data_IF_797663912711
#
_entry.id   IF_797663912711
#
_cell.length_a   1.000
_cell.length_b   1.000
_cell.length_c   1.000
_cell.angle_alpha   90.00
_cell.angle_beta   90.00
_cell.angle_gamma   90.00
#
_symmetry.space_group_name_H-M   'P 1'
#
loop_
_entity.id
_entity.type
_entity.pdbx_description
1 polymer ?
#
# COMPACT_ATOMS: atom_id res chain seq x y z
N UNK A 1 -24.66 -2.03 9.41
CA UNK A 1 -23.98 -2.27 10.08
C UNK A 1 -23.99 -3.88 10.24
N UNK A 2 -22.57 -4.55 9.90
CA UNK A 2 -22.44 -5.78 9.35
C UNK A 2 -22.24 -7.04 10.81
N UNK A 3 -23.26 -7.90 10.86
CA UNK A 3 -23.11 -8.55 12.13
C UNK A 3 -22.88 -10.10 11.45
N UNK A 4 -21.53 -10.85 11.92
CA UNK A 4 -21.59 -12.24 12.39
C UNK A 4 -22.00 -13.28 11.19
N UNK A 5 -20.29 -13.91 11.04
CA UNK A 5 -20.20 -14.41 10.23
C UNK A 5 -20.03 -14.48 8.98
N UNK A 6 -18.93 -14.09 8.52
CA UNK A 6 -18.72 -14.55 7.28
C UNK A 6 -17.61 -15.47 6.80
N UNK A 7 -17.68 -16.04 5.97
CA UNK A 7 -17.39 -17.28 5.60
C UNK A 7 -16.47 -16.85 4.46
N UNK A 8 -15.69 -17.12 4.24
CA UNK A 8 -14.11 -17.26 3.14
C UNK A 8 -13.57 -18.00 2.80
N UNK A 9 -13.87 -18.95 1.52
CA UNK A 9 -13.29 -20.49 1.25
C UNK A 9 -12.76 -20.35 0.01
N UNK A 10 -11.20 -20.71 0.54
CA UNK A 10 -10.13 -20.52 -0.52
C UNK A 10 -9.10 -21.91 -0.64
N UNK A 11 -9.17 -22.74 -1.42
CA UNK A 11 -8.58 -23.83 -1.75
C UNK A 11 -8.90 -25.06 -0.88
N UNK A 12 -10.37 -25.04 -0.76
CA UNK A 12 -10.96 -25.94 0.15
C UNK A 12 -10.80 -25.93 1.40
N UNK A 13 -10.36 -24.30 2.10
CA UNK A 13 -9.85 -24.14 3.62
C UNK A 13 -10.98 -23.34 3.93
N UNK A 14 -11.84 -23.59 4.88
CA UNK A 14 -13.39 -22.56 5.54
C UNK A 14 -12.41 -21.54 6.76
N UNK A 15 -12.15 -20.36 5.91
CA UNK A 15 -12.10 -19.54 7.14
C UNK A 15 -13.75 -18.64 7.70
N UNK A 16 -13.41 -18.72 9.06
CA UNK A 16 -14.60 -17.85 9.66
C UNK A 16 -14.48 -16.65 10.22
N UNK A 17 -14.72 -15.20 9.97
CA UNK A 17 -14.28 -14.40 10.78
C UNK A 17 -15.51 -13.83 11.44
N UNK A 18 -15.27 -13.79 12.79
CA UNK A 18 -16.41 -13.44 13.69
C UNK A 18 -16.91 -12.44 13.95
N UNK A 19 -15.99 -11.25 13.43
CA UNK A 19 -16.46 -9.73 13.95
C UNK A 19 -15.94 -8.91 12.54
N UNK A 20 -16.48 -8.32 11.99
CA UNK A 20 -16.49 -7.79 10.65
C UNK A 20 -16.63 -6.46 10.83
N UNK A 21 -16.66 -6.10 12.40
CA UNK A 21 -17.45 -4.94 12.71
C UNK A 21 -15.78 -4.30 13.06
N UNK A 22 -14.94 -4.26 13.49
CA UNK A 22 -13.56 -4.10 13.19
C UNK A 22 -12.82 -3.73 12.08
N UNK A 23 -13.23 -4.20 11.05
CA UNK A 23 -12.97 -4.11 9.54
C UNK A 23 -13.24 -2.50 9.28
N UNK A 24 -11.95 -1.63 9.74
CA UNK A 24 -12.23 -0.28 9.19
C UNK A 24 -12.24 -0.70 7.22
N UNK A 25 -13.39 -0.75 6.99
CA UNK A 25 -13.32 -0.25 5.38
C UNK A 25 -12.83 0.80 5.00
N UNK A 26 -11.62 0.92 4.90
CA UNK A 26 -10.94 1.84 4.09
C UNK A 26 -11.25 1.48 2.89
N UNK A 27 -12.32 1.46 2.12
CA UNK A 27 -12.82 1.28 0.53
C UNK A 27 -11.96 2.49 -0.26
N UNK A 28 -10.56 1.64 -0.35
CA UNK A 28 -10.24 2.48 -1.60
C UNK A 28 -9.96 1.39 -2.99
N UNK A 29 -10.94 1.59 -4.05
CA UNK A 29 -10.80 1.32 -4.79
C UNK A 29 -11.87 -0.56 -4.81
N UNK A 30 -12.71 -0.09 -4.21
CA UNK A 30 -13.34 -1.41 -4.16
C UNK A 30 -12.92 -2.52 -3.32
N UNK A 31 -11.38 -2.03 -2.46
CA UNK A 31 -11.24 -3.47 -2.12
C UNK A 31 -11.20 -3.08 -0.45
N UNK A 32 -11.52 -4.08 0.46
CA UNK A 32 -11.74 -4.10 1.72
C UNK A 32 -10.31 -4.71 2.77
N UNK A 33 -10.40 -4.06 3.80
CA UNK A 33 -9.25 -4.65 4.87
C UNK A 33 -9.95 -5.53 5.59
N UNK A 34 -9.74 -6.77 6.32
CA UNK A 34 -9.48 -7.30 7.45
C UNK A 34 -8.58 -7.64 7.94
N UNK A 35 -8.66 -8.01 9.20
CA UNK A 35 -7.49 -8.15 10.44
C UNK A 35 -8.02 -9.54 10.40
N UNK A 36 -7.07 -10.90 10.78
CA UNK A 36 -7.46 -11.90 11.61
C UNK A 36 -6.28 -13.06 12.20
N UNK A 37 -6.29 -13.62 12.69
CA UNK A 37 -5.46 -14.63 12.73
C UNK A 37 -5.89 -16.18 11.79
N UNK A 38 -4.63 -16.38 11.25
CA UNK A 38 -4.69 -17.35 10.17
C UNK A 38 -4.25 -18.69 10.77
N UNK A 39 -4.41 -19.66 10.55
CA UNK A 39 -3.89 -21.17 10.76
C UNK A 39 -3.28 -21.66 9.25
N UNK A 40 -2.09 -21.53 8.96
CA UNK A 40 -1.43 -22.14 7.94
C UNK A 40 -0.52 -23.44 8.03
N UNK A 41 -0.57 -24.03 7.46
CA UNK A 41 0.09 -25.29 7.38
C UNK A 41 1.64 -24.59 7.57
N UNK A 42 2.42 -25.27 8.82
CA UNK A 42 3.55 -25.46 9.39
C UNK A 42 4.89 -26.18 8.26
N UNK A 43 5.54 -25.56 7.59
CA UNK A 43 6.59 -25.95 6.87
C UNK A 43 7.53 -27.00 7.79
N UNK A 44 7.45 -26.64 8.69
CA UNK A 44 8.84 -27.46 9.87
C UNK A 44 8.09 -28.46 10.48
N UNK A 45 6.19 -28.63 10.84
CA UNK A 45 5.70 -29.84 10.97
C UNK A 45 4.53 -30.21 10.48
N UNK A 46 5.03 -31.59 9.40
CA UNK A 46 4.07 -31.96 8.56
C UNK A 46 2.62 -32.16 9.31
N UNK A 47 2.50 -32.08 10.73
CA UNK A 47 1.18 -32.21 11.16
C UNK A 47 0.97 -31.03 11.69
N UNK A 48 1.82 -30.16 11.97
CA UNK A 48 1.69 -28.54 12.41
C UNK A 48 0.90 -27.62 12.29
N UNK A 49 -0.31 -26.08 12.55
CA UNK A 49 -0.04 -25.12 11.95
C UNK A 49 0.50 -24.12 12.69
N UNK A 50 0.99 -23.31 11.69
CA UNK A 50 1.55 -21.78 11.92
C UNK A 50 0.23 -20.95 12.51
N UNK A 51 0.53 -19.97 13.21
CA UNK A 51 -0.63 -19.38 13.57
C UNK A 51 -0.25 -18.06 13.21
N UNK A 52 -0.60 -17.30 12.00
CA UNK A 52 0.03 -15.88 11.69
C UNK A 52 -1.15 -14.69 11.91
N UNK A 53 -0.99 -13.53 12.74
CA UNK A 53 -1.88 -12.34 12.93
C UNK A 53 -2.06 -11.87 11.23
N UNK A 54 -2.58 -11.95 10.57
CA UNK A 54 -2.70 -11.21 9.20
C UNK A 54 -3.65 -10.16 8.94
N UNK A 55 -3.17 -9.73 7.69
CA UNK A 55 -4.32 -8.86 7.16
C UNK A 55 -4.37 -9.15 6.04
N UNK A 56 -5.69 -9.01 5.50
CA UNK A 56 -6.52 -9.68 4.07
C UNK A 56 -6.41 -8.51 3.47
N UNK A 57 -6.81 -8.30 2.37
CA UNK A 57 -6.95 -7.61 1.00
C UNK A 57 -8.61 -7.71 0.40
N UNK A 58 -9.53 -7.88 0.49
CA UNK A 58 -10.66 -8.22 -0.43
C UNK A 58 -11.57 -7.40 -0.96
N UNK A 59 -12.07 -8.06 -2.48
CA UNK A 59 -12.68 -7.24 -3.02
C UNK A 59 -13.92 -8.66 -2.73
N UNK A 60 -15.27 -7.97 -2.88
CA UNK A 60 -16.43 -8.67 -2.91
C UNK A 60 -17.71 -7.68 -3.35
N UNK A 61 -17.92 -8.20 -4.47
CA UNK A 61 -18.99 -6.95 -5.64
C UNK A 61 -20.14 -7.80 -5.98
N UNK A 62 -21.08 -7.01 -6.20
CA UNK A 62 -22.43 -7.37 -6.74
C UNK A 62 -22.28 -7.21 -8.55
N UNK A 63 -21.26 -8.02 -9.15
CA UNK A 63 -21.05 -8.03 -10.18
C UNK A 63 -19.51 -7.94 -11.15
N UNK A 64 -19.69 -8.86 -12.29
CA UNK A 64 -18.47 -9.26 -12.62
C UNK A 64 -17.59 -8.42 -13.53
N UNK A 65 -18.09 -7.23 -13.62
CA UNK A 65 -16.44 -6.64 -14.71
C UNK A 65 -16.19 -5.48 -12.69
N UNK A 66 -16.64 -5.65 -12.35
CA UNK A 66 -15.53 -4.72 -11.39
C UNK A 66 -14.67 -6.15 -9.75
N UNK A 67 -15.54 -7.08 -10.20
CA UNK A 67 -14.89 -7.96 -9.90
C UNK A 67 -13.28 -8.45 -10.66
N UNK A 68 -13.70 -8.38 -11.71
CA UNK A 68 -12.33 -8.35 -12.90
C UNK A 68 -11.30 -7.14 -12.42
N UNK A 69 -11.73 -6.46 -12.53
CA UNK A 69 -10.75 -5.26 -12.27
C UNK A 69 -9.86 -5.15 -11.01
N UNK A 70 -10.77 -5.52 -9.59
CA UNK A 70 -9.93 -6.19 -8.38
C UNK A 70 -9.03 -6.83 -8.65
N UNK A 71 -9.47 -7.78 -9.17
CA UNK A 71 -9.09 -9.10 -9.41
C UNK A 71 -7.35 -9.25 -10.23
N UNK A 72 -7.21 -8.16 -11.06
CA UNK A 72 -5.91 -7.81 -11.80
C UNK A 72 -5.27 -6.88 -10.66
N UNK A 73 -5.57 -6.09 -9.64
CA UNK A 73 -4.87 -5.34 -8.82
C UNK A 73 -4.28 -6.26 -7.88
N UNK A 74 -5.54 -7.04 -7.36
CA UNK A 74 -4.51 -8.16 -6.51
C UNK A 74 -3.71 -8.82 -6.95
N UNK A 75 -4.07 -9.32 -7.70
CA UNK A 75 -2.83 -10.62 -8.73
C UNK A 75 -1.26 -9.65 -8.95
N UNK A 76 -1.54 -8.25 -9.42
CA UNK A 76 -0.15 -8.03 -9.38
C UNK A 76 0.12 -7.62 -8.26
N UNK A 77 -0.44 -7.56 -7.25
CA UNK A 77 0.38 -6.65 -5.83
C UNK A 77 0.64 -8.48 -5.13
N UNK A 78 0.07 -9.47 -5.36
CA UNK A 78 0.57 -11.04 -4.99
C UNK A 78 1.94 -11.18 -5.58
N UNK A 79 1.35 -11.16 -6.96
CA UNK A 79 3.11 -11.37 -7.85
C UNK A 79 4.50 -10.74 -7.23
N UNK A 80 4.19 -9.13 -6.97
CA UNK A 80 5.25 -8.48 -6.69
C UNK A 80 6.00 -8.44 -5.15
N UNK A 81 4.65 -8.63 -4.43
CA UNK A 81 5.28 -9.53 -3.03
C UNK A 81 5.84 -10.74 -2.74
N UNK A 82 5.20 -11.58 -3.97
CA UNK A 82 6.21 -13.23 -3.76
C UNK A 82 7.50 -12.94 -4.68
N UNK A 83 7.41 -11.55 -5.54
CA UNK A 83 8.93 -11.31 -5.99
C UNK A 83 10.13 -10.81 -5.07
N UNK A 84 9.50 -9.84 -4.35
CA UNK A 84 10.35 -9.30 -3.51
C UNK A 84 10.01 -9.14 -1.92
N UNK A 85 9.07 -9.64 -1.71
CA UNK A 85 8.66 -9.68 0.29
C UNK A 85 8.70 -11.62 0.28
N UNK A 86 9.40 -12.29 -0.82
CA UNK A 86 9.04 -13.81 -0.44
C UNK A 86 7.55 -14.24 0.00
N UNK A 87 8.20 -15.36 0.14
CA UNK A 87 6.76 -16.38 1.23
C UNK A 87 7.41 -16.40 2.63
N UNK A 88 6.50 -17.01 3.39
CA UNK A 88 6.87 -17.25 4.45
C UNK A 88 7.46 -18.93 4.91
N UNK A 89 8.37 -19.27 5.25
CA UNK A 89 8.87 -18.83 6.30
C UNK A 89 10.55 -17.56 5.69
N UNK A 90 10.61 -18.52 4.85
CA UNK A 90 11.57 -17.07 3.74
C UNK A 90 11.33 -15.41 3.38
N UNK A 91 10.54 -14.96 4.36
CA UNK A 91 10.00 -13.56 3.77
C UNK A 91 11.56 -12.97 3.58
N UNK A 92 11.48 -11.69 2.96
CA UNK A 92 12.65 -11.00 2.46
C UNK A 92 12.39 -9.52 2.52
N UNK A 93 12.52 -8.94 3.81
CA UNK A 93 12.19 -7.84 4.59
C UNK A 93 13.15 -6.81 3.41
N UNK A 94 12.74 -5.84 3.30
CA UNK A 94 11.63 -4.98 3.50
C UNK A 94 10.10 -5.11 3.54
N UNK A 95 10.19 -5.51 2.17
CA UNK A 95 8.84 -6.11 1.85
C UNK A 95 8.15 -7.46 2.50
N UNK A 96 6.63 -6.80 2.61
CA UNK A 96 5.59 -7.54 3.29
C UNK A 96 5.54 -9.04 2.19
N UNK A 97 5.86 -10.05 3.18
CA UNK A 97 5.50 -11.50 2.53
C UNK A 97 4.13 -11.24 2.30
N UNK A 98 3.62 -12.34 1.02
CA UNK A 98 2.92 -13.08 0.49
C UNK A 98 2.44 -14.38 1.44
N UNK A 99 1.02 -14.35 2.69
CA UNK A 99 0.48 -15.86 2.82
C UNK A 99 -0.56 -16.63 2.11
N UNK A 100 -1.06 -15.39 1.14
CA UNK A 100 -1.94 -16.43 0.14
C UNK A 100 -2.25 -15.58 -0.90
N UNK A 101 -2.62 -16.49 -1.87
CA UNK A 101 -3.53 -15.47 -3.08
C UNK A 101 -4.75 -16.59 -3.67
N UNK A 102 -5.94 -15.22 -3.64
CA UNK A 102 -6.85 -16.04 -4.10
C UNK A 102 -8.08 -15.02 -5.21
N UNK A 103 -7.29 -14.86 -6.35
CA UNK A 103 -7.50 -13.64 -6.77
C UNK A 103 -8.17 -14.13 -8.13
N UNK A 104 -8.36 -15.40 -8.82
CA UNK A 104 -8.89 -15.77 -9.94
C UNK A 104 -10.81 -15.21 -10.01
N UNK A 105 -10.59 -14.43 -10.59
CA UNK A 105 -12.49 -13.87 -10.66
C UNK A 105 -13.11 -15.07 -11.42
N UNK A 106 -12.55 -16.02 -12.11
CA UNK A 106 -13.39 -16.78 -12.55
C UNK A 106 -13.59 -18.49 -11.78
N UNK A 107 -12.93 -18.52 -10.85
CA UNK A 107 -13.10 -19.30 -9.54
C UNK A 107 -12.96 -18.81 -8.61
N UNK A 108 -13.66 -17.41 -8.71
CA UNK A 108 -13.86 -16.82 -7.08
C UNK A 108 -14.45 -17.33 -5.88
N UNK A 109 -14.10 -17.70 -4.75
CA UNK A 109 -14.82 -17.76 -3.30
C UNK A 109 -16.11 -16.52 -3.02
N UNK A 110 -16.57 -17.72 -2.60
CA UNK A 110 -18.10 -16.14 -2.11
C UNK A 110 -17.67 -16.20 -0.28
N UNK A 111 -17.73 -14.74 -0.33
CA UNK A 111 -17.72 -13.45 0.79
C UNK A 111 -19.24 -13.72 1.28
N UNK A 112 -19.58 -14.41 2.66
CA UNK A 112 -21.06 -14.43 3.04
C UNK A 112 -21.31 -12.76 3.82
N UNK A 113 -22.05 -11.88 3.68
CA UNK A 113 -22.37 -10.79 4.59
C UNK A 113 -23.99 -10.81 4.87
N UNK A 114 -24.14 -10.40 6.39
CA UNK A 114 -25.23 -10.07 6.38
C UNK A 114 -25.59 -8.51 6.30
N UNK A 115 -26.76 -8.62 5.51
CA UNK A 115 -26.84 -6.70 5.38
C UNK A 115 -28.36 -6.47 5.67
N UNK A 116 -28.71 -5.71 6.45
CA UNK A 116 -30.30 -5.32 7.03
C UNK A 116 -30.71 -6.76 7.52
N UNK A 117 -30.27 -7.45 8.17
CA UNK A 117 -30.99 -9.26 8.42
C UNK A 117 -30.99 -9.98 7.25
N UNK A 118 -30.41 -9.74 6.00
CA UNK A 118 -30.62 -10.31 4.83
C UNK A 118 -29.28 -11.07 4.66
N UNK A 119 -28.76 -12.48 4.17
CA UNK A 119 -27.63 -13.01 3.81
C UNK A 119 -27.76 -12.82 2.91
N UNK A 120 -26.04 -11.91 2.48
CA UNK A 120 -25.81 -12.13 0.96
C UNK A 120 -24.47 -13.23 0.43
N UNK A 121 -24.54 -13.58 -0.42
CA UNK A 121 -23.11 -13.98 -1.05
C UNK A 121 -22.74 -13.50 -2.51
N UNK A 122 -21.46 -12.75 -2.40
CA UNK A 122 -21.06 -11.98 -3.11
C UNK A 122 -19.67 -12.87 -3.45
N UNK A 123 -19.50 -12.81 -4.72
CA UNK A 123 -18.04 -13.61 -5.20
C UNK A 123 -17.25 -12.69 -4.90
N UNK A 124 -15.74 -13.30 -4.39
CA UNK A 124 -14.74 -12.05 -4.23
C UNK A 124 -13.74 -12.58 -4.34
N UNK A 125 -12.54 -12.32 -4.59
CA UNK A 125 -10.95 -12.30 -4.33
C UNK A 125 -10.24 -11.38 -3.53
N UNK A 126 -8.92 -12.21 -2.93
CA UNK A 126 -8.27 -11.74 -1.69
C UNK A 126 -6.79 -12.01 -1.93
N UNK A 127 -5.82 -11.20 -1.18
CA UNK A 127 -4.74 -11.77 -0.73
C UNK A 127 -4.39 -11.17 0.60
N UNK A 128 -3.68 -12.59 1.34
CA UNK A 128 -3.19 -12.68 2.69
C UNK A 128 -2.02 -12.12 2.88
N UNK A 129 -1.67 -11.49 3.92
CA UNK A 129 -0.52 -10.99 4.47
C UNK A 129 -0.30 -10.99 5.96
N UNK A 130 1.04 -11.26 6.45
CA UNK A 130 1.42 -10.76 8.01
C UNK A 130 0.91 -9.14 8.36
N UNK A 131 0.24 -9.32 9.79
CA UNK A 131 0.05 -7.99 9.76
C UNK A 131 1.71 -7.02 10.30
N UNK A 132 1.69 -6.15 10.11
CA UNK A 132 2.46 -5.22 10.55
C UNK A 132 2.81 -5.41 12.09
N UNK A 133 3.87 -5.15 13.01
CA UNK A 133 3.55 -5.54 14.03
C UNK A 133 3.48 -4.00 14.69
N UNK A 134 2.93 -3.77 16.21
CA UNK A 134 2.64 -2.74 17.02
C UNK A 134 3.88 -1.87 17.20
N UNK A 135 5.16 -2.68 17.03
CA UNK A 135 6.01 -1.78 16.94
C UNK A 135 6.71 -0.94 16.00
N UNK A 136 5.99 -1.12 14.76
CA UNK A 136 6.50 -0.68 13.66
C UNK A 136 4.60 0.47 13.68
N UNK A 137 5.35 1.67 13.19
CA UNK A 137 4.73 2.76 13.04
C UNK A 137 4.58 3.43 11.34
N UNK A 138 3.42 3.90 11.11
CA UNK A 138 3.19 4.16 9.25
C UNK A 138 3.20 5.83 9.33
N UNK A 139 4.79 5.91 8.46
CA UNK A 139 5.46 7.32 8.37
C UNK A 139 3.98 8.63 8.27
N UNK A 140 2.95 8.28 8.10
CA UNK A 140 2.13 9.35 8.32
C UNK A 140 1.39 9.74 9.60
N UNK A 141 1.53 8.56 10.62
CA UNK A 141 1.08 8.71 12.17
C UNK A 141 2.53 9.54 12.56
N UNK A 142 3.73 8.92 12.35
CA UNK A 142 4.84 8.97 12.27
C UNK A 142 5.46 10.65 12.45
N UNK A 143 5.59 11.35 11.24
CA UNK A 143 6.05 12.35 10.49
C UNK A 143 4.73 13.15 10.60
N UNK A 144 3.83 13.21 9.86
CA UNK A 144 2.90 14.08 9.57
C UNK A 144 1.48 13.98 10.19
N UNK A 145 0.62 14.75 9.92
CA UNK A 145 -1.13 14.69 10.49
C UNK A 145 -1.50 13.38 9.55
N UNK A 146 -2.31 12.88 10.95
CA UNK A 146 -3.15 11.84 10.33
C UNK A 146 -4.25 11.99 9.73
N UNK A 147 -5.41 11.45 9.10
CA UNK A 147 -6.79 11.57 8.08
C UNK A 147 -7.59 12.78 9.14
N UNK A 148 -7.62 12.86 10.27
CA UNK A 148 -8.35 13.95 11.35
C UNK A 148 -7.25 14.76 11.38
N UNK A 149 -6.91 14.89 10.87
CA UNK A 149 -5.44 16.28 11.33
C UNK A 149 -4.72 16.79 12.58
N UNK A 150 -4.52 15.33 13.06
CA UNK A 150 -3.99 15.30 14.17
C UNK A 150 -2.24 15.03 13.73
N UNK A 151 -1.29 16.05 14.48
CA UNK A 151 0.00 15.72 14.10
C UNK A 151 0.36 14.37 14.70
N UNK A 152 1.38 14.10 14.15
CA UNK A 152 1.90 12.52 14.69
C UNK A 152 2.90 13.03 15.99
N UNK A 153 3.57 11.82 16.02
CA UNK A 153 4.49 11.61 17.85
C UNK A 153 5.66 12.42 17.33
N UNK A 154 6.06 12.71 16.09
CA UNK A 154 7.58 13.43 15.49
C UNK A 154 7.05 14.35 14.51
N UNK A 155 6.32 14.61 14.25
CA UNK A 155 5.59 16.39 13.72
C UNK A 155 6.11 17.62 14.36
N UNK A 156 6.77 17.92 13.42
CA UNK A 156 7.68 19.39 13.85
C UNK A 156 6.97 20.08 14.91
N UNK A 157 5.31 20.16 14.75
CA UNK A 157 4.38 21.12 15.38
C UNK A 157 4.69 20.29 16.81
N UNK A 158 4.03 18.67 16.82
CA UNK A 158 4.10 18.10 18.40
C UNK A 158 5.66 18.05 18.80
N UNK A 159 6.22 17.99 18.27
CA UNK A 159 7.91 18.20 18.73
C UNK A 159 8.04 19.87 19.34
N UNK A 160 7.85 21.01 18.53
CA UNK A 160 7.82 22.73 19.59
C UNK A 160 6.91 22.47 20.58
N UNK A 161 5.58 22.09 20.76
CA UNK A 161 4.85 22.03 21.46
C UNK A 161 5.19 21.14 22.62
N UNK A 162 5.87 20.02 22.98
CA UNK A 162 6.55 19.22 23.59
C UNK A 162 7.63 20.16 24.57
N UNK A 163 8.36 21.59 23.88
CA UNK A 163 8.99 22.18 24.58
C UNK A 163 8.53 23.14 24.99
N UNK A 164 6.74 23.53 25.22
CA UNK A 164 6.24 24.68 26.24
C UNK A 164 6.49 24.08 27.72
N UNK A 165 6.46 25.00 28.31
CA UNK A 165 7.42 24.84 29.91
C UNK A 165 8.05 24.01 30.52
N UNK A 166 8.97 23.79 29.42
CA UNK A 166 10.98 23.75 29.43
C UNK A 166 11.65 24.36 30.02
N UNK A 167 12.90 24.57 30.63
CA UNK A 167 13.83 25.61 30.41
C UNK A 167 14.36 25.54 29.37
N UNK A 168 15.39 26.41 28.86
CA UNK A 168 16.04 26.59 27.78
C UNK A 168 17.35 25.12 27.05
N UNK A 169 17.83 24.93 28.21
CA UNK A 169 18.53 23.42 28.29
C UNK A 169 17.86 22.60 27.69
N UNK A 170 16.70 22.36 28.43
CA UNK A 170 15.52 21.13 28.45
C UNK A 170 15.22 21.14 27.12
N UNK A 171 15.02 22.18 26.47
CA UNK A 171 14.50 22.56 25.23
C UNK A 171 15.12 21.97 24.08
N UNK A 172 16.39 22.50 24.40
CA UNK A 172 17.75 22.00 23.14
C UNK A 172 17.80 20.80 22.96
N UNK A 173 18.23 20.07 24.58
CA UNK A 173 17.89 18.65 24.51
C UNK A 173 16.85 17.54 24.13
N UNK A 174 15.40 17.96 24.47
CA UNK A 174 14.07 17.31 23.74
C UNK A 174 14.31 17.42 22.36
N UNK A 175 14.22 18.82 21.90
CA UNK A 175 14.02 18.90 20.37
C UNK A 175 15.36 18.18 19.38
N UNK A 176 16.99 18.44 20.17
CA UNK A 176 17.96 17.56 19.37
C UNK A 176 17.62 15.89 19.26
N UNK A 177 17.00 15.40 20.57
CA UNK A 177 16.78 14.16 20.53
C UNK A 177 15.41 13.93 19.82
N UNK A 178 14.54 14.83 19.45
CA UNK A 178 13.13 14.33 18.65
C UNK A 178 13.33 14.77 17.00
N UNK A 179 14.29 15.77 16.38
CA UNK A 179 14.98 16.04 15.47
C UNK A 179 16.35 14.88 15.00
N UNK A 180 16.66 14.20 15.87
CA UNK A 180 17.58 12.79 15.52
C UNK A 180 16.66 11.56 15.12
N UNK A 181 15.85 11.29 16.04
CA UNK A 181 14.54 10.53 15.32
C UNK A 181 13.86 10.90 14.11
N UNK A 182 13.32 12.40 13.91
CA UNK A 182 12.93 12.57 12.54
C UNK A 182 14.11 12.48 11.01
N UNK A 183 15.21 12.88 11.46
CA UNK A 183 16.20 12.36 10.89
C UNK A 183 16.12 10.71 10.23
N UNK A 184 16.38 10.49 11.26
CA UNK A 184 16.87 8.85 11.47
C UNK A 184 15.82 7.80 10.68
N UNK A 185 14.29 8.15 10.79
CA UNK A 185 13.00 7.91 10.37
C UNK A 185 13.40 7.58 8.71
N UNK A 186 13.94 9.14 8.11
CA UNK A 186 14.21 9.72 7.02
C UNK A 186 15.04 8.97 6.08
N UNK A 187 15.99 8.66 6.85
CA UNK A 187 17.21 8.19 6.62
C UNK A 187 16.98 6.35 5.55
N UNK A 188 16.17 5.86 7.15
CA UNK A 188 15.64 4.58 6.70
C UNK A 188 14.72 4.26 5.68
N UNK A 189 14.32 5.25 6.01
CA UNK A 189 12.80 5.59 4.38
C UNK A 189 13.18 5.47 3.28
N UNK A 190 14.63 6.10 3.21
CA UNK A 190 15.24 6.89 1.88
C UNK A 190 16.20 5.42 1.34
N UNK A 191 16.50 4.93 2.47
CA UNK A 191 17.47 3.36 2.21
C UNK A 191 16.42 2.33 1.78
N UNK A 192 15.56 2.49 2.03
CA UNK A 192 13.98 1.65 2.05
C UNK A 192 13.97 1.50 0.25
N UNK A 193 14.06 3.06 0.11
CA UNK A 193 13.75 3.19 -1.73
C UNK A 193 14.94 3.22 -2.48
N UNK A 194 16.36 3.05 -2.16
CA UNK A 194 17.16 2.59 -2.75
C UNK A 194 17.75 1.22 -2.60
N UNK A 195 17.25 0.41 -1.71
CA UNK A 195 17.11 -1.02 -1.89
C UNK A 195 15.94 -1.76 -2.64
N UNK A 196 15.08 -0.93 -2.69
CA UNK A 196 14.01 -1.55 -3.61
C UNK A 196 14.14 -1.10 -4.97
N UNK A 197 14.99 -0.18 -5.13
CA UNK A 197 15.64 0.03 -6.61
C UNK A 197 16.61 -0.73 -7.06
N UNK A 198 17.78 -1.16 -6.25
CA UNK A 198 18.75 -2.45 -6.62
C UNK A 198 18.48 -3.11 -6.75
N UNK A 199 16.89 -3.52 -6.31
CA UNK A 199 16.33 -5.07 -6.77
C UNK A 199 15.61 -4.67 -7.62
N UNK A 200 15.24 -3.70 -8.37
CA UNK A 200 14.67 -3.48 -9.53
C UNK A 200 13.48 -2.86 -9.90
N UNK A 201 12.78 -2.59 -8.58
CA UNK A 201 11.81 -1.81 -7.99
C UNK A 201 11.72 -0.47 -7.42
N UNK A 202 11.10 0.42 -8.30
CA UNK A 202 10.15 1.87 -8.07
C UNK A 202 9.52 1.89 -6.97
N UNK A 203 9.51 2.40 -5.57
CA UNK A 203 8.37 2.80 -5.08
C UNK A 203 7.68 4.02 -5.19
N UNK A 204 6.53 3.97 -6.28
CA UNK A 204 5.92 4.89 -6.64
C UNK A 204 4.78 5.69 -5.89
N UNK A 205 4.23 5.14 -5.04
CA UNK A 205 3.47 5.35 -3.87
C UNK A 205 3.54 5.25 -2.94
N UNK A 206 4.87 4.83 -2.46
CA UNK A 206 5.62 4.80 -1.11
C UNK A 206 5.92 5.68 -0.52
N UNK A 207 4.66 6.38 0.13
CA UNK A 207 4.90 7.57 0.86
C UNK A 207 3.89 7.46 2.10
N UNK A 208 3.80 7.99 3.32
CA UNK A 208 2.66 8.18 4.21
C UNK A 208 2.30 7.44 4.75
N UNK A 209 1.39 6.61 4.04
CA UNK A 209 0.58 5.21 4.22
C UNK A 209 1.17 3.75 4.12
N UNK A 210 2.43 3.70 2.64
CA UNK A 210 2.68 2.33 2.58
C UNK A 210 3.84 2.15 3.06
N UNK A 211 4.12 2.83 3.94
CA UNK A 211 5.41 2.55 4.74
C UNK A 211 5.64 2.92 6.01
N UNK A 212 6.69 1.86 6.42
CA UNK A 212 6.11 2.04 8.43
C UNK A 212 7.73 2.22 8.74
N UNK A 213 7.77 2.20 9.78
CA UNK A 213 9.34 2.21 10.67
C UNK A 213 9.35 1.94 12.23
N UNK A 214 9.88 1.16 12.49
CA UNK A 214 10.59 0.27 13.81
C UNK A 214 10.31 1.81 14.72
N UNK A 215 9.52 1.54 15.65
CA UNK A 215 10.18 2.72 16.97
C UNK A 215 10.92 2.63 18.22
N UNK A 216 11.78 1.26 17.79
CA UNK A 216 12.82 0.99 18.56
C UNK A 216 14.12 1.30 17.46
N UNK A 217 14.08 1.27 16.40
CA UNK A 217 15.16 2.00 15.52
C UNK A 217 15.51 3.40 15.80
N UNK A 218 14.61 4.23 16.04
CA UNK A 218 14.27 5.61 16.37
C UNK A 218 15.22 6.32 17.71
N UNK A 219 15.56 5.40 18.40
CA UNK A 219 16.08 5.62 19.88
C UNK A 219 17.53 4.99 20.06
N UNK A 220 18.18 4.52 18.77
CA UNK A 220 19.44 4.16 18.83
C UNK A 220 20.55 5.40 18.33
N UNK A 221 20.89 5.75 19.35
CA UNK A 221 22.12 6.81 19.36
C UNK A 221 22.74 7.29 17.90
N UNK A 222 23.37 8.03 17.47
CA UNK A 222 24.37 8.07 16.59
C UNK A 222 25.95 7.58 16.44
N UNK A 223 26.09 6.97 18.12
CA UNK A 223 27.53 6.30 18.04
C UNK A 223 27.25 4.75 18.32
N UNK A 224 25.66 4.07 17.71
CA UNK A 224 25.60 2.70 17.85
C UNK A 224 25.00 2.76 16.72
N UNK A 225 25.63 1.58 15.87
CA UNK A 225 24.62 0.54 14.66
C UNK A 225 24.65 1.14 13.74
N UNK A 226 25.48 0.60 12.39
CA UNK A 226 24.47 0.25 11.55
C UNK A 226 23.31 -0.04 11.24
N UNK A 227 21.72 0.41 10.88
CA UNK A 227 20.47 -0.15 11.20
C UNK A 227 20.42 -0.51 9.36
N UNK A 228 19.81 -1.84 9.72
CA UNK A 228 19.65 -2.71 8.64
C UNK A 228 17.99 -2.11 8.62
N UNK A 229 18.01 -2.07 7.16
CA UNK A 229 16.84 -1.30 6.48
C UNK A 229 16.10 -2.73 6.71
N UNK A 230 16.47 -3.90 6.38
CA UNK A 230 15.55 -4.79 6.43
C UNK A 230 14.87 -4.94 7.62
N UNK A 231 15.29 -4.66 8.92
CA UNK A 231 14.72 -4.90 9.97
C UNK A 231 13.85 -3.68 10.77
N UNK A 232 14.07 -2.82 10.27
CA UNK A 232 13.68 -1.43 10.77
C UNK A 232 12.37 -0.82 10.10
N UNK A 233 12.16 -1.37 8.87
CA UNK A 233 11.48 -0.72 7.31
C UNK A 233 10.40 -1.92 7.18
N UNK A 234 8.86 -1.18 6.94
CA UNK A 234 7.99 -2.46 6.38
C UNK A 234 7.66 -2.12 5.30
N UNK A 235 7.43 -2.33 4.06
CA UNK A 235 6.52 -1.55 2.65
C UNK A 235 5.69 -2.70 2.87
N UNK A 236 4.62 -1.57 2.29
CA UNK A 236 3.36 -2.45 1.97
C UNK A 236 2.74 -1.86 0.80
N UNK A 237 2.00 -2.39 0.07
CA UNK A 237 0.94 -1.81 -0.84
C UNK A 237 1.91 -2.28 -2.29
N UNK A 238 2.33 -2.57 -2.64
CA UNK A 238 2.90 -3.05 -4.18
C UNK A 238 2.43 -2.99 -5.32
N UNK A 239 0.65 -2.76 -5.03
CA UNK A 239 0.16 -3.02 -6.40
C UNK A 239 0.66 -1.67 -7.45
N UNK A 240 1.26 -0.77 -7.12
CA UNK A 240 1.57 0.66 -7.74
C UNK A 240 2.56 1.05 -8.05
N UNK A 241 3.28 -0.02 -7.24
CA UNK A 241 5.21 -0.21 -7.65
C UNK A 241 5.76 -0.38 -9.22
N UNK A 242 6.53 0.36 -9.65
CA UNK A 242 6.85 0.38 -11.27
C UNK A 242 8.05 -0.68 -11.20
N UNK A 243 8.34 -1.73 -12.26
CA UNK A 243 8.99 -2.73 -12.87
C UNK A 243 10.43 -1.72 -12.81
N UNK A 244 11.28 -1.75 -12.75
CA UNK A 244 12.60 -1.69 -13.56
C UNK A 244 13.10 -2.57 -14.38
N UNK A 245 13.05 -2.53 -15.81
CA UNK A 245 13.42 -3.62 -16.85
C UNK A 245 14.57 -3.19 -17.79
N UNK A 246 15.80 -3.91 -17.93
CA UNK A 246 16.25 -3.47 -18.94
C UNK A 246 15.77 -3.33 -20.35
N UNK A 247 16.16 -2.36 -20.81
CA UNK A 247 15.85 -2.41 -22.48
C UNK A 247 16.73 -1.93 -23.23
N UNK A 248 17.04 -3.13 -24.63
CA UNK A 248 17.85 -2.64 -25.25
C UNK A 248 18.12 -1.15 -26.62
N UNK A 249 17.27 -0.52 -25.90
CA UNK A 249 16.69 0.61 -27.29
C UNK A 249 16.64 1.75 -26.06
N UNK A 250 17.32 1.80 -24.88
CA UNK A 250 17.61 2.83 -23.80
C UNK A 250 18.07 3.63 -23.95
N UNK A 251 17.60 5.41 -24.11
CA UNK A 251 18.63 6.39 -24.70
C UNK A 251 20.26 6.08 -23.29
N UNK A 252 21.65 5.98 -24.52
CA UNK A 252 22.34 6.33 -23.11
C UNK A 252 22.48 6.95 -22.26
N UNK A 253 21.85 8.20 -22.26
CA UNK A 253 21.98 9.15 -21.38
C UNK A 253 20.59 8.53 -19.81
N UNK A 254 19.99 7.72 -20.38
CA UNK A 254 19.09 7.46 -19.08
C UNK A 254 19.80 6.17 -18.29
N UNK A 255 20.78 5.11 -18.83
CA UNK A 255 21.33 4.53 -18.42
C UNK A 255 20.94 2.82 -18.36
N UNK A 256 21.66 1.76 -18.01
CA UNK A 256 21.15 -0.13 -18.09
C UNK A 256 19.63 -0.23 -17.58
N UNK A 257 19.82 0.27 -16.51
CA UNK A 257 18.67 0.47 -15.41
C UNK A 257 17.53 1.54 -15.48
N UNK A 258 16.11 1.41 -15.89
CA UNK A 258 15.38 2.02 -16.25
C UNK A 258 13.61 1.52 -16.05
N UNK A 259 12.85 2.23 -15.95
CA UNK A 259 11.60 1.64 -16.36
C UNK A 259 10.63 2.25 -17.29
N UNK A 260 10.21 1.42 -18.33
CA UNK A 260 9.25 1.99 -19.25
C UNK A 260 8.01 1.98 -18.78
N UNK A 261 7.41 3.11 -18.34
CA UNK A 261 5.90 3.27 -18.19
C UNK A 261 5.40 3.55 -19.44
N UNK A 262 4.28 2.56 -20.39
CA UNK A 262 2.91 3.10 -20.70
C UNK A 262 2.65 4.23 -20.75
N UNK A 263 1.88 5.04 -21.65
CA UNK A 263 0.72 6.38 -21.12
C UNK A 263 -0.91 5.36 -20.80
N UNK A 264 -0.62 4.54 -21.86
CA UNK A 264 -1.92 4.19 -22.21
C UNK A 264 -2.63 2.76 -21.33
N UNK A 265 -3.86 3.07 -21.17
CA UNK A 265 -4.07 2.42 -20.26
C UNK A 265 -4.26 0.64 -20.28
N UNK A 266 -4.27 0.46 -21.76
CA UNK A 266 -4.28 -1.01 -22.02
C UNK A 266 -2.69 -1.61 -22.30
N UNK A 267 -1.92 -0.75 -22.84
CA UNK A 267 -0.53 -0.87 -22.60
C UNK A 267 0.03 -0.99 -21.36
N UNK A 268 -0.23 -0.48 -20.49
CA UNK A 268 -0.05 -0.26 -18.83
C UNK A 268 -0.45 -1.66 -18.45
N UNK A 269 -1.82 -2.51 -18.49
CA UNK A 269 -1.89 -3.57 -18.04
C UNK A 269 -1.33 -4.67 -19.07
N UNK A 270 -0.78 -4.64 -20.50
CA UNK A 270 0.03 -5.77 -20.97
C UNK A 270 1.32 -5.93 -20.28
N UNK A 271 1.91 -4.83 -19.49
CA UNK A 271 2.96 -4.62 -19.54
C UNK A 271 2.98 -4.95 -17.53
N UNK A 272 2.12 -5.32 -17.16
CA UNK A 272 1.56 -5.30 -15.89
C UNK A 272 2.04 -4.58 -14.80
N UNK A 273 1.90 -3.02 -15.01
CA UNK A 273 1.99 -1.75 -14.54
C UNK A 273 0.61 -1.19 -14.38
N UNK A 274 0.80 -0.21 -13.20
CA UNK A 274 -0.41 0.86 -12.44
C UNK A 274 0.78 1.55 -11.75
N UNK A 275 1.29 2.46 -12.18
CA UNK A 275 2.35 3.46 -11.38
C UNK A 275 1.09 4.39 -11.12
N UNK A 276 -0.05 4.69 -10.06
CA UNK A 276 -0.96 4.90 -9.55
C UNK A 276 -0.25 5.39 -8.37
N UNK A 277 -0.71 7.04 -7.60
CA UNK A 277 0.13 7.34 -6.72
C UNK A 277 -0.76 8.75 -6.43
N UNK A 278 -0.52 9.17 -5.14
CA UNK A 278 -0.90 10.77 -4.52
C UNK A 278 0.04 11.19 -5.48
N UNK A 279 -0.94 12.43 -6.21
CA UNK A 279 -0.23 13.44 -7.23
C UNK A 279 0.62 14.21 -6.61
N UNK A 280 0.51 14.68 -5.23
CA UNK A 280 0.83 15.91 -4.60
C UNK A 280 2.48 15.36 -4.29
N UNK A 281 3.19 14.32 -4.49
CA UNK A 281 3.82 12.97 -4.24
C UNK A 281 4.74 12.56 -5.34
N UNK A 282 4.11 12.72 -6.85
CA UNK A 282 4.73 11.86 -7.80
C UNK A 282 5.63 12.82 -8.16
N UNK A 283 6.40 12.57 -8.82
CA UNK A 283 7.33 13.53 -10.28
C UNK A 283 6.66 13.82 -11.29
N UNK A 284 7.57 14.88 -12.03
CA UNK A 284 6.64 15.41 -13.39
C UNK A 284 6.05 13.80 -14.43
N UNK A 285 6.99 13.01 -14.41
CA UNK A 285 6.57 12.33 -15.70
C UNK A 285 5.96 11.27 -15.13
N UNK A 286 5.49 10.83 -13.93
CA UNK A 286 4.41 10.09 -13.66
C UNK A 286 2.98 11.17 -13.60
N UNK A 287 3.20 12.89 -13.56
CA UNK A 287 1.84 13.65 -14.33
C UNK A 287 1.27 13.09 -15.27
N UNK A 288 2.70 13.10 -16.61
CA UNK A 288 1.74 12.60 -17.88
C UNK A 288 1.03 10.96 -18.04
N UNK A 289 1.29 9.64 -17.12
CA UNK A 289 0.56 8.77 -16.75
C UNK A 289 -0.88 9.72 -16.61
N UNK A 290 -1.15 10.22 -15.53
CA UNK A 290 -2.26 10.69 -14.66
C UNK A 290 -3.29 11.34 -15.97
N UNK A 291 -2.23 12.36 -16.81
CA UNK A 291 -3.43 13.24 -17.79
C UNK A 291 -3.70 11.92 -18.96
N UNK A 292 -3.05 11.35 -19.29
CA UNK A 292 -3.08 10.30 -20.52
C UNK A 292 -4.59 9.39 -19.89
N UNK A 293 -4.70 9.07 -18.85
CA UNK A 293 -5.17 8.13 -18.00
C UNK A 293 -6.95 8.90 -17.53
N UNK A 294 -6.81 10.16 -17.42
CA UNK A 294 -7.55 11.72 -17.58
C UNK A 294 -8.18 11.46 -18.64
N UNK A 295 -7.77 11.24 -19.86
CA UNK A 295 -7.72 11.54 -21.43
C UNK A 295 -8.87 10.29 -21.47
N UNK A 296 -8.02 9.03 -21.47
CA UNK A 296 -8.64 7.75 -21.86
C UNK A 296 -10.14 7.50 -21.06
N UNK A 297 -10.47 7.98 -19.87
CA UNK A 297 -11.83 7.88 -18.87
C UNK A 297 -12.40 8.69 -19.22
N UNK A 298 -12.10 9.94 -19.61
CA UNK A 298 -12.88 11.43 -20.57
C UNK A 298 -13.58 10.84 -21.75
N UNK A 299 -12.92 10.58 -22.76
CA UNK A 299 -13.07 9.83 -24.15
C UNK A 299 -13.99 8.47 -23.89
N UNK A 300 -13.93 7.94 -22.91
CA UNK A 300 -14.45 6.55 -22.42
C UNK A 300 -15.93 7.03 -22.06
N UNK A 301 -15.82 8.14 -21.47
CA UNK A 301 -17.46 8.85 -21.04
C UNK A 301 -17.59 9.87 -21.68
N UNK A 302 -17.07 10.39 -22.87
CA UNK A 302 -18.28 11.26 -23.61
C UNK A 302 -19.39 11.78 -23.78
N UNK A 303 -20.05 10.30 -23.87
CA UNK A 303 -21.77 9.76 -23.80
C UNK A 303 -22.62 10.01 -23.08
N UNK A 304 -21.91 10.32 -22.01
CA UNK A 304 -22.56 10.71 -20.60
C UNK A 304 -21.56 12.20 -19.89
N UNK A 305 -22.29 13.20 -20.20
CA UNK A 305 -22.39 14.37 -20.09
C UNK A 305 -21.67 14.57 -18.03
N UNK A 306 -22.64 13.95 -17.79
CA UNK A 306 -22.70 13.80 -16.17
C UNK A 306 -21.65 13.25 -15.65
N UNK A 307 -20.84 12.34 -16.04
CA UNK A 307 -19.77 11.69 -15.64
C UNK A 307 -18.90 11.97 -15.18
N UNK A 308 -18.13 12.57 -14.33
CA UNK A 308 -16.78 13.27 -13.76
C UNK A 308 -16.16 11.47 -13.76
N UNK A 309 -14.89 12.18 -14.20
CA UNK A 309 -13.52 11.35 -14.33
C UNK A 309 -13.58 10.50 -13.48
N UNK A 310 -12.18 9.48 -12.71
CA UNK A 310 -12.26 8.93 -11.37
C UNK A 310 -10.80 10.53 -11.47
N UNK A 311 -10.12 10.39 -12.45
CA UNK A 311 -9.43 11.65 -11.84
C UNK A 311 -9.81 13.10 -11.96
N UNK A 312 -10.53 13.71 -12.38
CA UNK A 312 -11.32 14.37 -11.95
C UNK A 312 -11.97 14.64 -10.07
N UNK A 313 -12.47 13.71 -9.53
CA UNK A 313 -12.79 13.39 -8.85
C UNK A 313 -11.92 13.45 -7.29
N UNK A 314 -10.78 12.27 -7.53
CA UNK A 314 -9.75 12.08 -7.04
C UNK A 314 -8.69 12.66 -7.25
N UNK A 315 -8.22 13.79 -8.09
CA UNK A 315 -6.98 14.64 -8.51
C UNK A 315 -7.29 15.66 -8.69
N UNK A 316 -8.49 16.36 -9.00
CA UNK A 316 -8.99 17.38 -9.73
C UNK A 316 -8.78 17.67 -10.62
N UNK A 317 -7.87 16.52 -11.47
CA UNK A 317 -7.59 16.88 -12.92
C UNK A 317 -8.81 17.11 -13.72
N UNK A 318 -9.09 18.23 -14.48
CA UNK A 318 -10.00 18.13 -15.76
C UNK A 318 -9.60 18.37 -16.84
N UNK A 319 -9.57 16.92 -17.92
CA UNK A 319 -8.76 16.36 -19.34
C UNK A 319 -9.50 17.94 -20.43
N UNK A 320 -10.27 18.48 -20.10
CA UNK A 320 -10.47 19.91 -21.11
C UNK A 320 -10.21 21.10 -20.35
N UNK A 321 -9.99 21.59 -19.54
CA UNK A 321 -9.38 22.48 -18.75
C UNK A 321 -8.15 22.70 -20.02
N UNK A 322 -7.76 24.22 -20.37
CA UNK A 322 -6.65 24.65 -21.09
C UNK A 322 -5.95 25.03 -19.75
N UNK A 323 -5.74 24.62 -18.65
CA UNK A 323 -4.37 24.68 -17.80
C UNK A 323 -5.28 23.20 -16.74
N UNK A 324 -4.25 22.30 -16.52
CA UNK A 324 -4.31 21.34 -15.40
C UNK A 324 -4.25 22.49 -14.42
N UNK A 325 -5.25 23.11 -13.64
CA UNK A 325 -5.11 23.16 -12.30
C UNK A 325 -4.24 22.38 -10.95
N UNK A 326 -3.21 22.51 -11.17
CA UNK A 326 -2.49 21.41 -9.49
C UNK A 326 -2.58 22.97 -8.70
N UNK A 327 -4.06 23.14 -7.98
CA UNK A 327 -4.36 23.90 -6.90
C UNK A 327 -4.73 23.61 -5.77
N UNK A 328 -4.33 22.72 -4.72
CA UNK A 328 -4.64 22.73 -3.52
C UNK A 328 -3.54 23.07 -2.57
#
# INVERSE_FOLDING_TARGET
>A
MLRKGTLFRTNGQVHQWKDLVEAHLHCANGVSVLTKELQMPDPKDRCGFLKVDSVLKVAAQDGPSNLRHCAGMLQREARLMRRFGGEVPDASPPFVALLFEDTDPTHSATFEVCQAGRQMRLPCVAIGMPRVSEEFTEQRNLLLRDRKGNPGDLNLETVVDRCSGKTAEQRVRSVAEDLFAVTTALELINEAHIHAAKEGLLLTDHHKNNVFVKRSALRVSASQQERDVKEAIRVIDLANATLVQPSPDAPAFIGPAHARVPLRKAALEAVDQAPDGTPTFCPPEQELVFLEGAREDYEGKRDRPSARTVYEVNLGINPTSSQPSWTR
#
